data_IF_374734422915
#
_entry.id   IF_374734422915
#
_cell.length_a   1.000
_cell.length_b   1.000
_cell.length_c   1.000
_cell.angle_alpha   90.00
_cell.angle_beta   90.00
_cell.angle_gamma   90.00
#
_symmetry.space_group_name_H-M   'P 1'
#
loop_
_entity.id
_entity.type
_entity.pdbx_description
1 polymer ?
#
# COMPACT_ATOMS: atom_id res chain seq x y z
N UNK A 1 -6.47 -13.51 -10.18
CA UNK A 1 -7.11 -12.84 -8.94
C UNK A 1 -8.17 -14.17 -8.91
N UNK A 2 -8.19 -15.42 -7.97
CA UNK A 2 -9.06 -16.18 -7.47
C UNK A 2 -9.60 -16.17 -6.45
N UNK A 3 -10.87 -16.35 -6.55
CA UNK A 3 -12.10 -16.52 -5.36
C UNK A 3 -11.90 -17.65 -4.69
N UNK A 4 -11.31 -17.25 -3.31
CA UNK A 4 -10.97 -18.01 -1.65
C UNK A 4 -12.57 -18.61 -1.20
N UNK A 5 -12.90 -17.74 -1.15
CA UNK A 5 -14.80 -17.85 -0.67
C UNK A 5 -14.62 -16.76 0.96
N UNK A 6 -15.89 -16.91 1.21
CA UNK A 6 -16.43 -16.60 2.15
C UNK A 6 -15.48 -14.92 2.30
N UNK A 7 -15.53 -14.38 1.19
CA UNK A 7 -15.15 -12.94 1.07
C UNK A 7 -13.58 -12.61 0.88
N UNK A 8 -12.84 -13.71 0.50
CA UNK A 8 -11.36 -13.77 0.62
C UNK A 8 -11.46 -14.00 -1.16
N UNK A 9 -10.12 -13.46 -1.72
CA UNK A 9 -9.68 -13.18 -2.49
C UNK A 9 -8.18 -13.44 -2.72
N UNK A 10 -7.46 -14.33 -2.86
CA UNK A 10 -5.87 -14.52 -4.01
C UNK A 10 -5.59 -13.78 -5.17
N UNK A 11 -4.44 -12.94 -4.97
CA UNK A 11 -4.03 -12.30 -6.53
C UNK A 11 -2.84 -12.63 -5.99
N UNK A 12 -1.87 -13.11 -7.84
CA UNK A 12 -0.94 -13.11 -8.65
C UNK A 12 -0.40 -12.28 -9.31
N UNK A 13 0.46 -11.39 -9.49
CA UNK A 13 1.12 -11.09 -10.53
C UNK A 13 2.59 -11.18 -10.78
N UNK A 14 3.08 -11.81 -11.43
CA UNK A 14 4.36 -12.08 -11.65
C UNK A 14 5.03 -11.98 -13.15
N UNK A 15 5.40 -10.97 -13.14
CA UNK A 15 6.74 -10.52 -14.27
C UNK A 15 7.70 -10.45 -14.20
N UNK A 16 8.43 -11.68 -15.11
CA UNK A 16 10.22 -11.81 -15.15
C UNK A 16 10.54 -11.46 -16.44
N UNK A 17 11.61 -11.58 -16.60
CA UNK A 17 12.04 -11.49 -18.18
C UNK A 17 13.71 -11.97 -17.52
N UNK A 18 14.41 -13.02 -18.78
CA UNK A 18 15.69 -13.99 -18.44
C UNK A 18 16.86 -12.86 -18.67
N UNK A 19 16.50 -12.08 -19.66
CA UNK A 19 17.27 -11.05 -20.05
C UNK A 19 17.56 -9.59 -20.02
N UNK A 20 18.50 -8.87 -19.52
CA UNK A 20 18.01 -7.50 -19.75
C UNK A 20 17.45 -6.41 -21.14
N UNK A 21 17.94 -7.50 -21.77
CA UNK A 21 18.13 -7.25 -22.90
C UNK A 21 17.12 -7.49 -23.92
N UNK A 22 16.27 -7.99 -23.33
CA UNK A 22 14.79 -8.75 -24.21
C UNK A 22 13.85 -8.13 -24.58
N UNK A 23 13.61 -6.62 -24.36
CA UNK A 23 12.90 -5.62 -24.32
C UNK A 23 13.57 -5.11 -25.79
N UNK A 24 14.52 -4.39 -25.68
CA UNK A 24 15.56 -4.17 -27.12
C UNK A 24 15.29 -4.77 -28.05
N UNK A 25 15.51 -5.91 -28.41
CA UNK A 25 15.91 -6.85 -29.46
C UNK A 25 14.21 -7.28 -29.82
N UNK A 26 13.20 -7.71 -29.12
CA UNK A 26 12.34 -8.03 -29.59
C UNK A 26 11.09 -6.83 -30.17
N UNK A 27 11.13 -5.07 -29.44
CA UNK A 27 10.03 -4.77 -30.01
C UNK A 27 10.37 -3.27 -30.53
N UNK A 28 10.35 -2.39 -31.76
CA UNK A 28 10.59 -1.08 -32.14
C UNK A 28 9.71 -0.48 -31.33
N UNK A 29 9.14 -0.83 -30.50
CA UNK A 29 7.58 -0.27 -29.15
C UNK A 29 8.68 0.66 -28.33
N UNK A 30 8.80 1.97 -28.30
CA UNK A 30 9.03 2.92 -27.66
C UNK A 30 8.11 2.83 -25.71
N UNK A 31 7.07 2.09 -25.87
CA UNK A 31 6.13 1.90 -24.90
C UNK A 31 6.79 0.73 -23.71
N UNK A 32 7.33 -0.22 -24.43
CA UNK A 32 7.78 -1.70 -24.00
C UNK A 32 9.22 -1.38 -23.79
N UNK A 33 10.08 -0.33 -24.47
CA UNK A 33 11.22 -0.31 -23.51
C UNK A 33 11.55 0.50 -22.43
N UNK A 34 10.57 1.13 -22.52
CA UNK A 34 10.33 2.45 -21.11
C UNK A 34 10.36 1.14 -19.60
N UNK A 35 9.47 0.13 -20.31
CA UNK A 35 9.49 -0.77 -18.95
C UNK A 35 10.84 -1.36 -18.18
N UNK A 36 11.19 -0.34 -17.38
CA UNK A 36 12.60 -0.70 -16.58
C UNK A 36 12.09 -1.45 -15.26
N UNK A 37 11.43 -1.53 -14.74
CA UNK A 37 10.83 -1.84 -13.19
C UNK A 37 9.51 -3.32 -13.64
N UNK A 38 9.82 -4.33 -13.60
CA UNK A 38 8.69 -5.28 -13.51
C UNK A 38 8.38 -5.89 -12.47
N UNK A 39 6.93 -5.60 -12.02
CA UNK A 39 6.42 -5.81 -10.47
C UNK A 39 6.43 -7.65 -10.90
N UNK A 40 6.22 -8.02 -9.30
CA UNK A 40 6.02 -9.41 -8.71
C UNK A 40 5.65 -9.11 -7.14
N UNK A 41 4.27 -9.07 -7.38
CA UNK A 41 3.56 -8.93 -6.09
C UNK A 41 2.63 -10.46 -6.07
N UNK A 42 2.18 -10.39 -4.92
CA UNK A 42 1.22 -11.62 -4.34
C UNK A 42 1.09 -11.15 -3.39
N UNK A 43 -0.89 -11.53 -2.97
CA UNK A 43 -1.66 -11.77 -2.16
C UNK A 43 -3.17 -11.88 -1.83
N UNK A 44 -3.73 -11.36 -0.69
CA UNK A 44 -4.90 -11.48 -0.40
C UNK A 44 -5.81 -10.42 -0.32
N UNK A 45 -7.02 -10.15 -0.40
CA UNK A 45 -7.73 -9.37 0.03
C UNK A 45 -9.31 -9.93 0.63
N UNK A 46 -9.65 -9.26 2.05
CA UNK A 46 -11.02 -9.99 2.59
C UNK A 46 -11.93 -8.76 2.15
N UNK A 47 -13.06 -8.96 1.85
CA UNK A 47 -14.25 -8.04 1.96
C UNK A 47 -15.43 -8.65 3.01
N UNK A 48 -16.28 -8.25 3.77
CA UNK A 48 -17.51 -8.63 4.42
C UNK A 48 -17.65 -7.60 5.07
N UNK A 49 -18.67 -7.78 6.14
CA UNK A 49 -19.51 -7.04 6.77
C UNK A 49 -19.33 -6.81 8.17
N UNK A 50 -19.60 -5.82 8.30
CA UNK A 50 -19.36 -5.48 10.33
C UNK A 50 -21.14 -5.18 10.86
N UNK A 51 -21.69 -6.44 11.13
CA UNK A 51 -22.99 -6.57 11.20
C UNK A 51 -23.77 -5.77 10.07
N UNK A 52 -24.49 -5.27 10.41
CA UNK A 52 -26.10 -5.02 10.06
C UNK A 52 -25.85 -3.48 9.19
N UNK A 53 -25.09 -2.53 9.47
CA UNK A 53 -24.41 -1.38 8.78
C UNK A 53 -23.11 -0.79 8.41
N UNK A 54 -22.07 -2.33 8.24
CA UNK A 54 -21.05 -1.91 8.18
C UNK A 54 -20.46 -2.73 7.56
N UNK A 55 -19.01 -2.40 6.75
CA UNK A 55 -18.12 -3.43 5.80
C UNK A 55 -16.90 -3.25 6.53
N UNK A 56 -16.41 -4.37 6.36
CA UNK A 56 -14.80 -3.97 6.86
C UNK A 56 -14.14 -4.73 5.19
N UNK A 57 -12.89 -4.41 5.03
CA UNK A 57 -11.77 -4.68 3.59
C UNK A 57 -10.75 -4.92 4.24
N UNK A 58 -9.73 -5.78 4.07
CA UNK A 58 -8.30 -5.95 4.29
C UNK A 58 -7.42 -6.33 3.33
N UNK A 59 -6.46 -5.66 2.87
CA UNK A 59 -5.33 -6.50 1.93
C UNK A 59 -4.08 -6.73 2.74
N UNK A 60 -3.42 -7.98 2.64
CA UNK A 60 -2.39 -8.36 2.65
C UNK A 60 -1.90 -8.80 1.36
N UNK A 61 -0.36 -8.24 1.13
CA UNK A 61 0.17 -8.47 0.09
C UNK A 61 1.86 -8.49 0.09
N UNK A 62 2.33 -8.75 -0.42
CA UNK A 62 4.12 -8.89 -0.70
C UNK A 62 4.40 -8.73 -2.24
N UNK A 63 5.38 -7.59 -2.52
CA UNK A 63 5.72 -6.94 -3.31
C UNK A 63 7.23 -6.65 -4.02
N UNK A 64 7.99 -6.96 -5.08
CA UNK A 64 9.07 -6.93 -5.37
C UNK A 64 9.48 -6.65 -6.77
N UNK A 65 10.02 -5.65 -7.33
CA UNK A 65 10.50 -5.18 -8.83
C UNK A 65 11.76 -6.82 -9.05
N UNK A 66 11.55 -6.32 -10.37
CA UNK A 66 12.98 -6.79 -11.38
C UNK A 66 13.06 -5.76 -11.85
N UNK A 67 14.59 -4.92 -11.53
CA UNK A 67 14.79 -3.98 -12.27
C UNK A 67 15.82 -4.24 -13.49
N UNK A 68 15.21 -3.90 -14.35
CA UNK A 68 15.99 -3.84 -15.94
C UNK A 68 17.01 -3.09 -15.93
N UNK A 69 18.63 -3.28 -16.00
CA UNK A 69 19.35 -2.62 -15.66
C UNK A 69 19.84 -1.94 -17.36
N UNK A 70 20.14 -0.47 -17.54
CA UNK A 70 20.92 -0.31 -18.96
C UNK A 70 21.87 -0.12 -19.04
N UNK A 71 23.18 -0.99 -19.18
CA UNK A 71 24.08 -0.15 -19.10
C UNK A 71 25.07 0.73 -19.20
N UNK A 72 24.28 1.74 -19.91
CA UNK A 72 24.34 3.40 -20.15
C UNK A 72 24.00 3.77 -19.15
N UNK A 73 22.61 3.74 -18.41
CA UNK A 73 22.22 4.10 -17.30
C UNK A 73 21.54 3.60 -16.32
N UNK A 74 22.30 3.87 -15.23
CA UNK A 74 21.79 2.81 -13.69
C UNK A 74 20.51 3.64 -13.38
N UNK A 75 19.51 2.77 -13.41
CA UNK A 75 18.03 2.78 -13.07
C UNK A 75 18.26 2.51 -10.94
N UNK A 76 18.09 2.95 -10.64
CA UNK A 76 17.64 2.71 -9.01
C UNK A 76 16.09 1.91 -8.96
N UNK A 77 16.51 0.56 -8.08
CA UNK A 77 15.14 -0.04 -7.82
C UNK A 77 14.35 0.87 -7.11
N UNK A 78 12.74 0.58 -7.46
CA UNK A 78 12.22 1.35 -6.40
C UNK A 78 12.12 0.22 -4.92
N UNK A 79 11.39 0.88 -3.91
CA UNK A 79 11.48 0.17 -3.28
C UNK A 79 10.38 -0.80 -3.08
N UNK A 80 10.58 -2.20 -2.58
CA UNK A 80 9.94 -3.48 -2.44
C UNK A 80 8.92 -3.45 -0.73
N UNK A 81 7.85 -4.08 -1.11
CA UNK A 81 7.31 -3.80 -0.23
C UNK A 81 6.60 -5.80 0.67
N UNK A 82 7.43 -5.41 1.72
CA UNK A 82 7.80 -6.83 2.33
C UNK A 82 7.30 -6.86 3.66
N UNK A 83 6.16 -7.09 4.27
CA UNK A 83 5.01 -7.10 3.48
C UNK A 83 4.12 -5.79 3.53
N UNK A 84 3.07 -5.88 2.93
CA UNK A 84 2.34 -4.62 2.97
C UNK A 84 0.79 -4.85 3.53
N UNK A 85 0.42 -4.38 4.56
CA UNK A 85 -0.86 -4.59 5.28
C UNK A 85 -1.62 -3.45 5.37
N UNK A 86 -3.25 -3.12 5.04
CA UNK A 86 -3.98 -2.58 5.09
C UNK A 86 -5.80 -2.68 5.41
N UNK A 87 -6.02 -2.17 5.67
CA UNK A 87 -7.78 -2.41 6.55
C UNK A 87 -8.13 -0.83 6.52
N UNK A 88 -9.35 -1.25 5.98
CA UNK A 88 -10.77 -0.22 6.14
C UNK A 88 -11.65 -0.98 6.86
N UNK A 89 -12.28 0.01 7.33
CA UNK A 89 -13.68 -0.60 8.30
C UNK A 89 -14.68 0.84 8.48
N UNK A 90 -15.51 0.48 7.93
CA UNK A 90 -16.43 1.15 7.99
C UNK A 90 -17.85 1.17 8.79
N UNK A 91 -18.59 1.65 10.00
CA UNK A 91 -19.64 1.28 10.57
C UNK A 91 -20.56 2.83 10.44
N UNK A 92 -22.37 2.46 9.76
CA UNK A 92 -22.74 3.69 9.79
C UNK A 92 -23.78 3.46 10.73
N UNK A 93 -24.39 5.08 11.39
CA UNK A 93 -25.74 5.15 11.97
C UNK A 93 -25.60 4.24 13.14
N UNK A 94 -24.54 4.72 14.12
CA UNK A 94 -24.37 3.59 15.15
C UNK A 94 -24.34 5.17 16.31
N UNK A 95 -25.79 5.62 16.87
CA UNK A 95 -26.28 6.63 17.68
C UNK A 95 -26.63 8.08 16.80
N UNK A 96 -26.45 7.73 15.88
CA UNK A 96 -26.89 8.73 14.39
C UNK A 96 -25.07 9.19 14.05
N UNK A 97 -24.31 8.53 14.24
CA UNK A 97 -22.83 8.72 13.70
C UNK A 97 -22.52 7.87 12.83
N UNK A 98 -21.76 8.03 11.81
CA UNK A 98 -20.67 7.02 11.49
C UNK A 98 -19.11 7.03 11.48
N UNK A 99 -19.00 5.75 11.75
CA UNK A 99 -17.27 6.02 12.13
C UNK A 99 -16.40 5.28 11.39
N UNK A 100 -15.58 5.61 10.81
CA UNK A 100 -14.43 5.10 9.96
C UNK A 100 -13.24 4.59 10.40
N UNK A 101 -12.47 3.87 10.09
CA UNK A 101 -11.31 3.63 10.53
C UNK A 101 -10.45 2.98 8.99
N UNK A 102 -9.43 4.10 8.35
CA UNK A 102 -8.30 3.60 7.68
C UNK A 102 -7.07 3.36 8.79
N UNK A 103 -6.24 1.97 8.26
CA UNK A 103 -5.26 1.88 8.61
C UNK A 103 -4.25 1.14 7.51
N UNK A 104 -2.59 1.25 7.82
CA UNK A 104 -2.11 0.62 7.10
C UNK A 104 -0.42 0.62 7.47
N UNK A 105 0.33 -0.69 7.43
CA UNK A 105 1.61 -1.36 8.05
C UNK A 105 2.18 -1.52 7.00
N UNK A 106 3.35 -1.17 6.66
CA UNK A 106 4.16 -1.62 5.26
C UNK A 106 6.22 -1.48 5.99
N UNK A 107 6.30 -2.39 5.53
CA UNK A 107 7.57 -3.02 5.51
C UNK A 107 8.23 -2.27 4.37
N UNK A 108 9.31 -1.66 3.91
CA UNK A 108 10.03 -1.54 3.01
C UNK A 108 11.13 -2.05 3.16
N UNK A 109 12.08 -2.35 2.28
CA UNK A 109 13.10 -3.10 1.67
C UNK A 109 13.22 -2.66 0.63
N UNK A 110 15.20 -2.22 0.74
CA UNK A 110 15.85 -1.47 -0.37
C UNK A 110 17.23 -2.33 -0.30
N UNK A 111 17.88 -2.62 -1.53
CA UNK A 111 19.56 -2.98 -1.65
C UNK A 111 20.35 -2.13 -1.11
N UNK A 112 19.84 -1.31 -1.85
CA UNK A 112 21.14 0.29 -1.48
C UNK A 112 20.85 1.30 -0.30
N UNK A 113 19.46 1.10 -0.33
CA UNK A 113 18.88 2.53 0.12
C UNK A 113 18.26 2.22 1.82
N UNK A 114 17.63 3.02 2.44
CA UNK A 114 17.22 2.70 4.16
C UNK A 114 16.33 2.18 4.11
N UNK A 115 16.17 1.10 4.59
CA UNK A 115 15.51 0.12 5.00
C UNK A 115 13.77 1.33 5.68
N UNK A 116 13.29 0.56 6.35
CA UNK A 116 11.77 1.40 7.12
C UNK A 116 10.43 0.21 7.00
N UNK A 117 10.00 0.94 8.38
CA UNK A 117 8.19 0.68 8.35
C UNK A 117 7.71 1.95 8.75
N UNK A 118 6.56 1.71 8.22
CA UNK A 118 5.51 3.07 8.30
C UNK A 118 4.19 2.03 8.58
N UNK A 119 3.55 2.75 9.47
CA UNK A 119 2.24 3.02 10.48
C UNK A 119 1.52 3.78 10.13
N UNK A 120 0.64 3.66 9.10
CA UNK A 120 -0.94 4.60 9.63
C UNK A 120 -2.05 4.30 10.19
N UNK A 121 -2.60 5.01 10.76
CA UNK A 121 -3.84 5.20 11.64
C UNK A 121 -4.86 5.91 11.39
N UNK A 122 -5.64 6.37 11.12
CA UNK A 122 -7.06 7.24 10.66
C UNK A 122 -8.21 6.87 10.72
N UNK A 123 -8.57 7.12 11.92
CA UNK A 123 -9.75 7.01 13.07
C UNK A 123 -10.47 7.88 12.44
N UNK A 124 -11.99 8.35 11.60
CA UNK A 124 -12.49 9.25 11.94
C UNK A 124 -14.04 9.15 12.57
N UNK A 125 -14.85 10.18 13.09
CA UNK A 125 -16.55 10.03 12.97
C UNK A 125 -17.06 11.00 12.16
N UNK A 126 -17.93 10.97 11.75
CA UNK A 126 -18.41 12.06 10.81
C UNK A 126 -20.19 11.64 11.48
N UNK A 127 -21.18 12.61 11.57
CA UNK A 127 -22.36 12.93 12.09
C UNK A 127 -23.29 13.88 10.55
N UNK A 128 -23.98 12.83 10.48
CA UNK A 128 -24.90 13.03 8.97
C UNK A 128 -26.07 13.85 9.54
N UNK A 129 -26.26 15.16 9.88
CA UNK A 129 -27.74 16.11 10.11
C UNK A 129 -28.29 16.14 8.42
N UNK A 130 -28.93 16.02 8.41
CA UNK A 130 -30.29 16.29 7.39
C UNK A 130 -31.63 16.73 7.31
N UNK A 131 -32.03 17.86 7.13
CA UNK A 131 -33.19 18.35 7.05
C UNK A 131 -33.89 18.45 5.68
N UNK A 132 -35.16 18.93 5.40
CA UNK A 132 -35.74 19.65 4.50
C UNK A 132 -34.96 20.46 3.63
N UNK A 133 -34.66 21.53 4.48
CA UNK A 133 -33.75 22.39 3.79
C UNK A 133 -32.24 22.10 3.19
N UNK A 134 -31.92 21.20 3.48
CA UNK A 134 -30.48 20.94 3.66
C UNK A 134 -29.59 19.84 4.52
N UNK A 135 -28.35 19.65 4.03
CA UNK A 135 -27.24 18.85 4.71
C UNK A 135 -26.18 19.09 5.07
N UNK A 136 -25.57 19.29 6.85
CA UNK A 136 -24.34 19.64 6.74
C UNK A 136 -23.64 17.55 7.51
N UNK A 137 -22.18 17.85 7.33
CA UNK A 137 -21.73 16.11 7.66
C UNK A 137 -20.71 16.71 8.04
N UNK A 138 -20.54 17.49 9.48
CA UNK A 138 -18.95 17.47 10.32
C UNK A 138 -18.32 16.23 10.03
N UNK A 139 -17.17 15.85 10.08
CA UNK A 139 -16.06 15.04 10.11
C UNK A 139 -15.14 15.35 11.14
N UNK A 140 -14.87 14.58 12.10
CA UNK A 140 -13.86 14.79 12.59
C UNK A 140 -12.77 13.53 12.96
N UNK A 141 -11.50 13.42 12.34
CA UNK A 141 -10.46 12.37 12.58
C UNK A 141 -9.21 12.79 12.73
N UNK A 142 -8.51 11.57 13.34
CA UNK A 142 -7.24 11.49 13.62
C UNK A 142 -6.21 10.66 12.79
N UNK A 143 -5.08 11.82 12.30
CA UNK A 143 -4.54 11.10 11.52
C UNK A 143 -2.84 10.91 12.39
N UNK A 144 -2.49 9.24 12.36
CA UNK A 144 -1.35 9.43 13.00
C UNK A 144 -0.40 8.04 11.96
N UNK A 145 0.97 8.12 12.08
CA UNK A 145 2.25 8.10 11.12
C UNK A 145 3.34 8.18 11.77
N UNK A 146 3.42 6.95 12.03
CA UNK A 146 4.57 6.44 12.61
C UNK A 146 5.88 5.80 11.66
N UNK A 147 6.89 6.20 11.18
CA UNK A 147 8.14 5.68 10.91
C UNK A 147 9.45 5.52 11.36
N UNK A 148 9.74 3.94 11.53
CA UNK A 148 10.72 3.55 11.95
C UNK A 148 11.79 2.99 10.92
N UNK A 149 12.86 3.61 11.00
CA UNK A 149 14.27 3.44 9.86
C UNK A 149 15.28 2.35 10.50
N UNK A 150 15.20 1.14 9.98
CA UNK A 150 16.49 0.25 10.32
C UNK A 150 17.66 0.08 9.64
N UNK A 151 17.76 0.77 8.83
CA UNK A 151 19.51 0.65 8.26
C UNK A 151 19.32 2.38 8.14
N UNK A 152 20.89 2.91 8.03
CA UNK A 152 21.02 4.05 7.40
C UNK A 152 22.14 3.60 6.31
N UNK A 153 22.32 4.12 5.10
CA UNK A 153 23.16 4.26 3.99
C UNK A 153 24.76 4.17 4.55
N UNK A 154 25.33 3.09 4.37
CA UNK A 154 26.85 3.34 4.52
C UNK A 154 27.37 4.77 4.65
N UNK A 155 27.35 5.61 4.77
CA UNK A 155 27.88 6.67 4.83
C UNK A 155 26.81 8.02 5.85
N UNK A 156 25.32 7.61 6.13
CA UNK A 156 24.95 8.84 6.59
C UNK A 156 25.20 7.51 8.06
N UNK A 157 25.59 8.43 9.41
CA UNK A 157 25.89 8.26 10.58
C UNK A 157 24.79 8.64 11.58
N UNK A 158 23.57 8.12 11.23
CA UNK A 158 22.52 8.31 11.90
C UNK A 158 21.82 7.24 11.85
N UNK A 159 21.78 6.66 13.53
CA UNK A 159 21.32 5.24 14.12
C UNK A 159 19.78 5.71 13.85
N UNK A 160 19.15 3.94 14.19
CA UNK A 160 17.67 4.32 13.77
C UNK A 160 16.75 5.71 14.31
N UNK A 161 16.36 6.68 13.38
CA UNK A 161 15.27 7.70 14.43
C UNK A 161 14.16 7.41 13.67
N UNK A 162 12.67 7.01 14.94
CA UNK A 162 11.75 7.23 15.29
C UNK A 162 11.28 8.73 15.06
N UNK A 163 10.36 8.70 13.61
CA UNK A 163 9.89 9.75 13.88
C UNK A 163 7.94 9.29 13.95
N UNK A 164 7.58 10.11 14.64
CA UNK A 164 6.15 10.63 14.69
C UNK A 164 5.51 11.74 14.40
N UNK A 165 4.41 11.35 13.55
CA UNK A 165 4.16 12.82 13.22
C UNK A 165 2.12 12.46 13.15
N UNK A 166 1.64 13.38 13.94
CA UNK A 166 0.65 13.47 14.42
C UNK A 166 0.10 15.17 13.27
#
# INVERSE_FOLDING_TARGET
>A
TQNIGKGWQGFLNYNQVSDDRYFRELTPNLAQTSLTNLSQQGGVTYNGRLGANGTISFTGFAQRFQTIQDPLALFVSPYERLPHFSMNAIKRNVGKMDFELNGSWTNFYHPTEVDGKRLVFYPNVSVPLRNEYGFIIPKFGLHYTNYSLDKAPVEATHKGENIDRT
#
